data_IF_216783627611
#
_entry.id   IF_216783627611
#
_cell.length_a   1.000
_cell.length_b   1.000
_cell.length_c   1.000
_cell.angle_alpha   90.00
_cell.angle_beta   90.00
_cell.angle_gamma   90.00
#
_symmetry.space_group_name_H-M   'P 1'
#
loop_
_entity.id
_entity.type
_entity.pdbx_description
1 polymer ?
#
# COMPACT_ATOMS: atom_id res chain seq x y z
N UNK A 1 -13.98 0.28 3.04
CA UNK A 1 -13.31 1.54 3.99
C UNK A 1 -13.04 2.61 3.02
N UNK A 2 -12.54 2.78 1.75
CA UNK A 2 -11.84 4.02 1.50
C UNK A 2 -13.19 5.02 0.88
N UNK A 3 -14.09 4.55 0.43
CA UNK A 3 -15.98 5.22 0.17
C UNK A 3 -16.63 5.50 1.30
N UNK A 4 -16.00 5.30 2.55
CA UNK A 4 -17.09 5.36 3.66
C UNK A 4 -15.40 6.65 4.20
N UNK A 5 -14.34 6.31 4.18
CA UNK A 5 -13.23 7.33 4.72
C UNK A 5 -13.32 8.73 4.20
N UNK A 6 -13.81 8.82 2.62
CA UNK A 6 -13.98 10.04 1.55
C UNK A 6 -15.17 10.70 2.25
N UNK A 7 -16.29 9.98 2.50
CA UNK A 7 -17.33 10.51 3.34
C UNK A 7 -17.16 10.88 4.87
N UNK A 8 -16.13 10.85 5.43
CA UNK A 8 -15.71 10.79 7.09
C UNK A 8 -14.48 12.28 6.85
N UNK A 9 -14.75 12.25 5.51
CA UNK A 9 -13.43 13.83 5.23
C UNK A 9 -12.16 13.06 5.79
N UNK A 10 -12.05 11.94 5.90
CA UNK A 10 -10.47 11.16 6.57
C UNK A 10 -9.55 10.56 4.94
N UNK A 11 -8.53 9.99 4.92
CA UNK A 11 -7.34 9.92 4.23
C UNK A 11 -7.34 8.58 3.54
N UNK A 12 -7.77 8.50 2.58
CA UNK A 12 -7.41 6.87 1.87
C UNK A 12 -6.76 5.80 3.00
N UNK A 13 -7.52 4.85 3.06
CA UNK A 13 -7.22 3.60 4.02
C UNK A 13 -6.21 2.93 3.10
N UNK A 14 -5.11 2.82 3.51
CA UNK A 14 -3.91 2.03 3.22
C UNK A 14 -3.66 0.97 4.02
N UNK A 15 -3.32 -0.48 3.46
CA UNK A 15 -3.21 -1.66 4.20
C UNK A 15 -1.28 -1.42 4.72
N UNK A 16 -1.37 -0.98 6.15
CA UNK A 16 -0.15 -1.18 6.75
C UNK A 16 0.79 -2.40 7.25
N UNK A 17 2.18 -2.53 7.23
CA UNK A 17 3.06 -3.38 7.79
C UNK A 17 2.17 -3.81 9.21
N UNK A 18 2.12 -3.11 9.40
CA UNK A 18 2.07 -3.30 11.20
C UNK A 18 0.57 -4.14 10.95
N UNK A 19 -0.46 -3.79 10.28
CA UNK A 19 -1.64 -5.08 9.93
C UNK A 19 -1.07 -6.44 9.52
N UNK A 20 0.06 -6.37 8.93
CA UNK A 20 0.24 -7.38 8.78
C UNK A 20 0.83 -8.31 10.10
N UNK A 21 1.72 -7.74 10.80
CA UNK A 21 2.36 -8.38 11.98
C UNK A 21 1.02 -8.97 13.00
N UNK A 22 -0.45 -8.60 13.10
CA UNK A 22 -1.67 -8.81 13.42
C UNK A 22 -1.80 -10.12 12.79
N UNK A 23 -1.96 -10.00 11.52
CA UNK A 23 -2.56 -11.63 10.71
C UNK A 23 -1.00 -12.94 11.31
N UNK A 24 0.02 -12.41 11.66
CA UNK A 24 0.75 -13.01 11.65
C UNK A 24 0.88 -13.93 13.51
N UNK A 25 0.32 -12.65 14.42
CA UNK A 25 0.03 -12.83 15.73
C UNK A 25 -1.11 -14.49 16.10
N UNK A 26 -2.21 -14.56 14.68
CA UNK A 26 -3.28 -14.91 14.69
C UNK A 26 -4.53 -14.57 14.50
N UNK A 27 -4.29 -12.87 14.29
CA UNK A 27 -5.43 -12.11 13.71
C UNK A 27 -6.04 -12.60 12.32
N UNK A 28 -7.29 -13.32 12.58
CA UNK A 28 -7.94 -13.86 11.54
C UNK A 28 -9.06 -13.27 11.26
N UNK A 29 -9.56 -12.60 12.16
CA UNK A 29 -10.99 -12.36 12.19
C UNK A 29 -10.59 -10.87 12.33
N UNK A 30 -12.04 -9.68 11.76
CA UNK A 30 -12.00 -8.45 11.48
C UNK A 30 -12.13 -7.88 13.01
N UNK A 31 -12.41 -8.17 13.89
CA UNK A 31 -12.69 -8.28 15.56
C UNK A 31 -11.46 -7.55 16.10
N UNK A 32 -10.34 -7.94 15.00
CA UNK A 32 -8.84 -7.30 15.84
C UNK A 32 -8.95 -5.75 15.39
N UNK A 33 -9.60 -5.62 13.92
CA UNK A 33 -8.91 -4.48 13.83
C UNK A 33 -10.38 -3.20 14.46
N UNK A 34 -11.44 -3.78 14.43
CA UNK A 34 -12.32 -3.28 15.46
C UNK A 34 -12.12 -3.10 16.76
N UNK A 35 -11.14 -3.89 17.65
CA UNK A 35 -10.62 -3.88 18.77
C UNK A 35 -9.70 -2.81 18.87
N UNK A 36 -8.95 -2.40 17.88
CA UNK A 36 -7.69 -1.86 17.42
C UNK A 36 -8.50 -0.35 17.50
N UNK A 37 -9.38 -0.20 16.62
CA UNK A 37 -10.54 1.02 15.94
C UNK A 37 -10.89 1.56 17.50
N UNK A 38 -11.45 0.83 18.25
CA UNK A 38 -12.12 1.18 19.68
C UNK A 38 -11.26 1.71 20.60
N UNK A 39 -9.80 1.08 20.76
CA UNK A 39 -8.34 1.61 21.71
C UNK A 39 -8.10 2.73 20.47
N UNK A 40 -8.19 2.99 19.48
CA UNK A 40 -7.86 4.15 18.75
C UNK A 40 -8.72 6.00 19.46
N UNK A 41 -10.25 5.68 19.84
CA UNK A 41 -10.98 6.30 20.24
C UNK A 41 -10.71 7.64 21.73
N UNK A 42 -10.26 6.41 22.61
CA UNK A 42 -9.95 7.35 23.80
C UNK A 42 -8.17 7.95 23.30
N UNK A 43 -7.59 7.44 22.45
CA UNK A 43 -6.35 8.42 21.69
C UNK A 43 -7.11 9.59 21.34
N UNK A 44 -7.89 9.79 20.66
CA UNK A 44 -8.09 11.42 20.19
C UNK A 44 -8.31 11.93 21.03
N UNK A 45 -8.34 12.13 22.49
CA UNK A 45 -8.25 12.74 23.81
C UNK A 45 -6.64 13.40 23.91
N UNK A 46 -5.64 12.35 23.20
CA UNK A 46 -4.43 12.24 23.58
C UNK A 46 -3.97 12.67 22.62
N UNK A 47 -4.48 12.41 21.14
CA UNK A 47 -3.99 13.55 20.12
C UNK A 47 -3.32 14.88 20.16
N UNK A 48 -4.30 16.18 21.16
CA UNK A 48 -3.25 17.21 21.63
C UNK A 48 -1.58 17.34 21.99
N UNK A 49 -1.46 15.85 22.86
CA UNK A 49 -0.36 15.90 23.26
C UNK A 49 1.16 15.19 22.16
N UNK A 50 0.13 14.72 20.98
CA UNK A 50 1.11 14.49 19.81
C UNK A 50 1.39 15.25 19.02
N UNK A 51 0.85 16.21 19.00
CA UNK A 51 1.08 17.65 18.27
C UNK A 51 2.42 18.68 19.06
N UNK A 52 2.56 18.16 20.48
CA UNK A 52 3.78 19.05 20.81
C UNK A 52 5.07 18.26 20.39
N UNK A 53 4.71 16.86 19.72
CA UNK A 53 6.15 16.59 19.27
C UNK A 53 6.89 17.34 18.39
N UNK A 54 7.92 17.45 18.30
CA UNK A 54 8.79 18.32 16.93
C UNK A 54 8.77 17.52 16.02
N UNK A 55 8.48 18.03 14.58
CA UNK A 55 9.07 17.58 13.59
C UNK A 55 9.94 16.92 13.09
N UNK A 56 11.67 17.21 14.04
CA UNK A 56 11.92 17.06 13.54
C UNK A 56 12.72 15.61 14.24
N UNK A 57 11.81 15.27 15.20
CA UNK A 57 11.93 14.08 15.83
C UNK A 57 11.23 12.54 14.95
N UNK A 58 10.16 13.23 14.30
CA UNK A 58 9.45 12.33 13.58
C UNK A 58 10.18 11.41 11.87
N UNK A 59 11.16 12.90 12.01
CA UNK A 59 11.55 12.12 10.47
C UNK A 59 12.68 10.88 10.38
N UNK A 60 13.19 10.62 11.47
CA UNK A 60 14.55 8.93 11.25
C UNK A 60 13.24 8.16 12.00
N UNK A 61 12.20 8.18 12.28
CA UNK A 61 11.08 7.23 12.85
C UNK A 61 10.32 6.77 11.28
N UNK A 62 10.06 8.13 10.61
CA UNK A 62 9.52 7.41 9.00
C UNK A 62 10.93 6.42 8.44
N UNK A 63 12.17 7.17 8.07
CA UNK A 63 13.09 6.30 7.73
C UNK A 63 13.26 4.84 8.04
N UNK A 64 12.70 4.42 9.56
CA UNK A 64 13.12 3.47 9.79
C UNK A 64 11.85 2.49 9.68
N UNK A 65 10.41 2.77 9.27
CA UNK A 65 9.44 2.57 8.90
C UNK A 65 9.91 2.50 7.49
N UNK A 66 10.20 2.89 6.74
CA UNK A 66 10.48 2.96 5.24
C UNK A 66 11.26 1.55 5.12
N UNK A 67 12.39 1.92 5.61
CA UNK A 67 13.32 0.76 5.39
C UNK A 67 13.02 -1.06 6.06
N UNK A 68 11.76 -0.88 7.14
CA UNK A 68 11.06 -2.03 7.51
C UNK A 68 10.39 -2.29 6.05
N UNK A 69 9.50 -1.69 5.82
CA UNK A 69 8.42 -1.96 4.34
C UNK A 69 9.41 -2.71 3.64
N UNK A 70 10.42 -1.93 2.97
CA UNK A 70 11.41 -2.26 1.79
C UNK A 70 12.13 -3.79 2.57
N UNK A 71 11.68 -4.45 3.35
CA UNK A 71 12.29 -6.38 3.97
C UNK A 71 11.05 -6.92 3.22
N UNK A 72 9.86 -6.25 2.57
CA UNK A 72 8.72 -7.21 1.98
C UNK A 72 9.48 -7.12 0.34
N UNK A 73 9.96 -6.32 0.10
CA UNK A 73 10.32 -6.88 -1.41
C UNK A 73 11.10 -7.39 -1.34
N UNK A 74 12.48 -7.86 -0.32
CA UNK A 74 13.26 -9.33 -0.20
C UNK A 74 12.48 -10.40 -0.26
N UNK A 75 11.23 -10.68 -0.49
CA UNK A 75 10.17 -11.93 -0.56
C UNK A 75 10.25 -11.84 -2.18
N UNK A 76 9.85 -11.01 -2.40
CA UNK A 76 9.49 -11.31 -4.14
C UNK A 76 10.49 -12.60 -4.73
N UNK A 77 10.72 -13.41 -5.64
CA UNK A 77 11.13 -14.45 -6.16
C UNK A 77 11.50 -13.95 -7.32
N UNK A 78 13.03 -13.67 -7.29
CA UNK A 78 13.80 -12.88 -8.41
C UNK A 78 14.80 -13.99 -8.96
N UNK A 79 14.23 -15.08 -9.54
CA UNK A 79 14.29 -16.01 -9.67
C UNK A 79 13.58 -16.58 -10.76
N UNK A 80 12.82 -15.87 -10.82
CA UNK A 80 11.55 -15.86 -11.89
C UNK A 80 12.12 -14.71 -12.87
N UNK A 81 12.18 -14.96 -14.04
CA UNK A 81 12.75 -13.08 -14.72
C UNK A 81 11.45 -12.86 -14.92
N UNK A 82 9.85 -13.54 -15.30
CA UNK A 82 8.68 -13.32 -15.56
C UNK A 82 7.60 -12.48 -14.48
N UNK A 83 8.65 -13.02 -13.02
CA UNK A 83 7.88 -12.11 -12.00
C UNK A 83 9.34 -11.01 -11.54
N UNK A 84 10.13 -11.20 -11.32
CA UNK A 84 11.34 -10.37 -10.83
C UNK A 84 11.27 -9.02 -12.06
N UNK A 85 11.26 -9.16 -13.22
CA UNK A 85 11.17 -8.21 -14.21
C UNK A 85 10.24 -6.84 -13.61
N UNK A 86 8.62 -7.32 -13.81
CA UNK A 86 7.44 -6.26 -13.51
C UNK A 86 7.66 -6.10 -12.28
N UNK A 87 8.49 -6.84 -10.83
CA UNK A 87 7.85 -6.77 -9.77
C UNK A 87 9.35 -4.91 -9.52
N UNK A 88 9.98 -5.12 -10.36
CA UNK A 88 11.24 -4.31 -9.75
C UNK A 88 11.13 -3.40 -10.83
N UNK A 89 10.37 -2.95 -11.74
CA UNK A 89 9.84 -1.90 -12.76
C UNK A 89 8.83 -1.15 -11.76
N UNK A 90 7.85 -2.05 -11.76
CA UNK A 90 6.63 -1.49 -10.41
C UNK A 90 7.65 -0.78 -9.53
N UNK A 91 8.76 -1.13 -8.70
CA UNK A 91 8.85 -0.48 -7.61
C UNK A 91 10.06 0.88 -7.69
N UNK A 92 10.73 0.65 -9.51
CA UNK A 92 10.86 2.20 -10.02
C UNK A 92 9.97 3.22 -10.39
N UNK A 93 9.23 2.70 -10.90
CA UNK A 93 8.20 3.52 -11.42
C UNK A 93 7.03 4.31 -10.51
N UNK A 94 6.66 3.37 -9.41
CA UNK A 94 5.66 4.00 -7.87
C UNK A 94 6.24 5.14 -7.69
N UNK A 95 7.37 5.41 -7.45
CA UNK A 95 8.10 7.11 -6.94
C UNK A 95 8.02 7.82 -8.07
N UNK A 96 8.29 7.16 -9.15
CA UNK A 96 8.71 7.78 -10.52
C UNK A 96 6.97 7.77 -11.37
N UNK A 97 5.73 8.09 -10.75
CA UNK A 97 4.40 8.32 -11.63
C UNK A 97 3.76 7.57 -12.46
N UNK A 98 4.30 6.09 -12.70
CA UNK A 98 3.68 5.05 -13.94
C UNK A 98 3.49 4.02 -13.79
N UNK A 99 4.34 3.09 -12.42
CA UNK A 99 4.21 2.37 -12.15
C UNK A 99 3.26 1.38 -12.27
N UNK A 100 1.64 0.95 -11.99
CA UNK A 100 0.91 0.20 -12.16
C UNK A 100 0.12 0.33 -13.62
N UNK A 101 0.47 1.60 -14.56
CA UNK A 101 0.76 1.01 -15.96
C UNK A 101 1.58 0.03 -16.61
N UNK A 102 2.87 0.43 -16.47
CA UNK A 102 4.03 -0.27 -17.47
C UNK A 102 3.38 -1.69 -16.80
N UNK A 103 3.82 -1.92 -15.29
CA UNK A 103 3.04 -3.31 -14.54
C UNK A 103 1.98 -4.22 -15.26
N UNK A 104 1.04 -3.59 -15.51
CA UNK A 104 0.10 -4.37 -16.01
C UNK A 104 0.22 -4.26 -17.86
N UNK A 105 0.92 -3.44 -18.44
CA UNK A 105 1.93 -3.89 -19.93
C UNK A 105 2.61 -4.66 -20.53
N UNK A 106 3.38 -4.68 -19.08
CA UNK A 106 4.65 -6.13 -19.00
C UNK A 106 4.23 -7.53 -18.76
N UNK A 107 3.25 -7.55 -17.83
CA UNK A 107 2.48 -8.78 -18.02
C UNK A 107 1.59 -8.91 -19.07
N UNK A 108 0.61 -8.07 -19.47
CA UNK A 108 0.26 -8.42 -20.94
C UNK A 108 1.51 -8.61 -21.99
N UNK A 109 2.47 -8.49 -22.57
CA UNK A 109 3.45 -8.53 -23.18
C UNK A 109 4.36 -9.87 -22.70
N UNK A 110 4.12 -10.30 -21.38
CA UNK A 110 4.93 -11.58 -21.12
C UNK A 110 3.70 -12.52 -21.04
N UNK A 111 2.65 -12.60 -21.83
CA UNK A 111 1.53 -13.48 -22.26
C UNK A 111 0.59 -13.91 -21.20
N UNK A 112 0.92 -13.82 -19.84
CA UNK A 112 0.46 -14.01 -18.84
C UNK A 112 -0.72 -13.19 -17.93
N UNK A 113 -1.19 -12.47 -19.12
CA UNK A 113 -2.80 -11.06 -18.74
C UNK A 113 -3.87 -12.30 -17.97
N UNK A 114 -3.43 -13.62 -17.77
CA UNK A 114 -4.61 -14.14 -17.31
C UNK A 114 -4.45 -14.71 -15.45
N UNK A 115 -3.34 -14.46 -15.05
CA UNK A 115 -2.83 -14.47 -13.64
C UNK A 115 -3.12 -13.36 -13.14
N UNK A 116 -3.44 -11.70 -13.87
CA UNK A 116 -3.96 -10.88 -13.04
C UNK A 116 -5.18 -10.59 -12.85
N UNK A 117 -5.22 -10.28 -11.32
CA UNK A 117 -6.75 -10.09 -10.95
C UNK A 117 -7.09 -9.01 -11.66
N UNK A 118 -8.69 -9.15 -11.80
CA UNK A 118 -9.68 -8.14 -13.06
C UNK A 118 -9.35 -7.08 -12.40
N UNK A 119 -9.27 -6.88 -10.78
CA UNK A 119 -9.03 -5.87 -10.50
C UNK A 119 -7.81 -4.53 -10.77
N UNK A 120 -6.81 -5.30 -11.06
CA UNK A 120 -5.88 -4.74 -11.80
C UNK A 120 -5.89 -3.95 -13.06
N UNK A 121 -5.99 -5.10 -13.92
CA UNK A 121 -6.59 -4.55 -15.37
C UNK A 121 -7.50 -3.38 -15.41
N UNK A 122 -8.59 -3.35 -14.61
CA UNK A 122 -9.68 -2.17 -14.72
C UNK A 122 -9.24 -0.74 -14.02
N UNK A 123 -7.67 -1.16 -13.12
CA UNK A 123 -7.01 -0.11 -12.67
C UNK A 123 -6.61 0.61 -13.56
N UNK A 124 -5.79 -0.23 -14.31
CA UNK A 124 -4.85 0.48 -15.15
C UNK A 124 -5.60 0.94 -16.11
N UNK A 125 -6.51 0.22 -16.79
CA UNK A 125 -7.70 0.89 -17.70
C UNK A 125 -8.18 2.41 -17.60
N UNK A 126 -8.74 2.42 -16.01
CA UNK A 126 -9.32 3.50 -15.70
C UNK A 126 -8.36 4.71 -15.63
N UNK A 127 -6.79 4.53 -15.60
CA UNK A 127 -5.79 5.07 -15.06
C UNK A 127 -5.08 5.46 -16.96
N UNK A 128 -4.97 4.66 -17.76
CA UNK A 128 -4.76 4.82 -18.87
C UNK A 128 -5.80 6.27 -20.02
N UNK A 129 -6.89 5.65 -19.57
CA UNK A 129 -8.49 6.45 -20.04
C UNK A 129 -8.40 7.93 -19.10
N UNK A 130 -7.94 8.08 -17.85
CA UNK A 130 -7.57 9.29 -16.78
C UNK A 130 -6.35 10.28 -17.52
N UNK A 131 -5.11 9.40 -18.15
CA UNK A 131 -4.30 10.11 -18.94
C UNK A 131 -4.43 10.77 -19.97
N UNK A 132 -5.56 9.91 -21.04
CA UNK A 132 -5.81 10.51 -22.23
C UNK A 132 -6.92 11.64 -22.24
N UNK A 133 -7.76 11.93 -20.79
CA UNK A 133 -8.88 12.65 -21.15
C UNK A 133 -8.10 13.64 -20.44
N UNK A 134 -6.39 13.72 -20.07
CA UNK A 134 -6.47 15.21 -19.45
C UNK A 134 -4.90 15.61 -20.27
#
# INVERSE_FOLDING_TARGET
>A
ATRVAGLAGTSSGTAYVESVAGIRMGGRTGLTSVVTALCFVPCFFVAPLAAAVPTYATAPVLVLVGVSMFHMVSQIDFTRTEDGLPAFVTLVLIPLTFGFILHAVLYACVGRARELPLALWLLAALSAVLLFLR
#
